data_IF_069588605682
#
_entry.id   IF_069588605682
#
_cell.length_a   1.000
_cell.length_b   1.000
_cell.length_c   1.000
_cell.angle_alpha   90.00
_cell.angle_beta   90.00
_cell.angle_gamma   90.00
#
_symmetry.space_group_name_H-M   'P 1'
#
loop_
_entity.id
_entity.type
_entity.pdbx_description
1 polymer ?
#
# COMPACT_ATOMS: atom_id res chain seq x y z
N UNK A 1 26.82 30.08 -39.97
CA UNK A 1 26.77 30.69 -39.04
C UNK A 1 26.82 29.43 -37.57
N UNK A 2 28.18 29.01 -37.17
CA UNK A 2 28.19 28.26 -36.03
C UNK A 2 27.21 28.26 -34.66
N UNK A 3 27.62 29.73 -34.41
CA UNK A 3 27.45 30.58 -32.94
C UNK A 3 25.49 30.21 -32.99
N UNK A 4 25.03 30.19 -34.01
CA UNK A 4 23.03 29.68 -34.37
C UNK A 4 22.79 28.66 -34.16
N UNK A 5 24.19 28.13 -34.55
CA UNK A 5 23.24 26.24 -34.90
C UNK A 5 23.48 26.28 -33.11
N UNK A 6 24.77 26.70 -32.56
CA UNK A 6 24.96 26.11 -30.80
C UNK A 6 23.84 26.28 -30.16
N UNK A 7 23.69 27.91 -30.32
CA UNK A 7 22.49 28.39 -29.51
C UNK A 7 21.37 27.43 -29.88
N UNK A 8 20.81 27.01 -31.00
CA UNK A 8 19.37 26.47 -31.30
C UNK A 8 19.51 25.43 -30.64
N UNK A 9 20.87 24.72 -30.79
CA UNK A 9 20.89 23.33 -29.87
C UNK A 9 20.88 23.10 -28.20
N UNK A 10 21.19 24.00 -27.66
CA UNK A 10 21.43 24.25 -26.23
C UNK A 10 19.72 24.68 -25.89
N UNK A 11 19.06 25.22 -26.77
CA UNK A 11 17.56 25.36 -26.36
C UNK A 11 16.73 24.29 -26.32
N UNK A 12 17.11 23.60 -27.68
CA UNK A 12 16.12 21.71 -27.95
C UNK A 12 16.64 21.18 -26.92
N UNK A 13 17.89 21.26 -26.18
CA UNK A 13 18.48 20.41 -24.96
C UNK A 13 17.96 20.76 -24.03
N UNK A 14 17.80 21.82 -23.81
CA UNK A 14 16.91 22.57 -22.25
C UNK A 14 15.63 21.96 -22.33
N UNK A 15 14.79 22.15 -23.61
CA UNK A 15 13.50 21.48 -23.84
C UNK A 15 13.35 20.06 -23.28
N UNK A 16 14.39 19.65 -24.21
CA UNK A 16 14.37 17.78 -23.79
C UNK A 16 14.71 17.48 -22.12
N UNK A 17 15.13 18.31 -21.39
CA UNK A 17 16.17 18.47 -20.20
C UNK A 17 14.59 18.70 -19.48
N UNK A 18 13.52 19.62 -19.32
CA UNK A 18 12.51 19.74 -19.09
C UNK A 18 11.30 18.57 -19.17
N UNK A 19 11.42 18.42 -20.42
CA UNK A 19 10.23 17.41 -20.84
C UNK A 19 10.77 16.23 -19.64
N UNK A 20 11.94 15.28 -19.37
CA UNK A 20 12.23 14.52 -18.96
C UNK A 20 11.94 14.61 -17.51
N UNK A 21 12.34 15.71 -16.88
CA UNK A 21 11.73 15.74 -15.41
C UNK A 21 10.21 16.07 -15.35
N UNK A 22 9.64 16.70 -16.44
CA UNK A 22 8.08 16.70 -16.24
C UNK A 22 7.59 15.12 -16.14
N UNK A 23 8.00 14.58 -17.22
CA UNK A 23 7.83 12.80 -17.36
C UNK A 23 8.03 12.00 -15.98
N UNK A 24 8.80 12.78 -15.67
CA UNK A 24 9.63 11.78 -13.74
C UNK A 24 8.63 11.99 -12.93
N UNK A 25 8.61 13.59 -12.66
CA UNK A 25 7.29 13.99 -11.49
C UNK A 25 5.53 13.30 -11.89
N UNK A 26 4.94 13.37 -13.30
CA UNK A 26 4.07 12.57 -13.38
C UNK A 26 4.17 11.20 -13.43
N UNK A 27 5.06 10.47 -13.58
CA UNK A 27 5.36 9.12 -13.24
C UNK A 27 5.00 9.17 -11.32
N UNK A 28 6.28 9.55 -10.79
CA UNK A 28 6.15 10.03 -9.70
C UNK A 28 4.61 9.85 -9.05
N UNK A 29 3.50 11.04 -9.42
CA UNK A 29 2.38 11.47 -8.92
C UNK A 29 1.42 10.35 -9.66
N UNK A 30 1.77 8.96 -10.58
CA UNK A 30 1.10 7.91 -11.09
C UNK A 30 1.35 6.94 -10.01
N UNK A 31 2.46 6.42 -9.45
CA UNK A 31 2.61 5.55 -8.58
C UNK A 31 2.40 5.74 -7.05
N UNK A 32 2.41 7.36 -6.83
CA UNK A 32 1.63 7.44 -5.30
C UNK A 32 0.07 7.44 -5.44
N UNK A 33 -0.27 7.24 -6.51
CA UNK A 33 -2.06 7.34 -6.57
C UNK A 33 -2.01 6.02 -6.51
N UNK A 34 -1.42 5.23 -7.29
CA UNK A 34 -1.42 3.58 -7.29
C UNK A 34 -1.43 2.98 -5.58
N UNK A 35 -0.65 3.54 -4.96
CA UNK A 35 0.17 3.02 -3.83
C UNK A 35 -1.37 3.46 -2.65
N UNK A 36 -1.65 4.91 -2.82
CA UNK A 36 -2.81 5.06 -2.21
C UNK A 36 -3.82 4.23 -2.22
N UNK A 37 -4.49 4.49 -3.62
CA UNK A 37 -5.13 3.02 -3.65
C UNK A 37 -5.83 1.76 -3.59
N UNK A 38 -4.34 1.26 -3.25
CA UNK A 38 -3.75 0.25 -2.40
C UNK A 38 -4.32 -0.62 -1.62
N UNK A 39 -4.22 1.20 -0.96
CA UNK A 39 -4.24 1.12 0.91
C UNK A 39 -5.32 0.11 1.46
N UNK A 40 -5.31 -0.44 2.21
CA UNK A 40 -6.41 -1.26 2.63
C UNK A 40 -7.20 -0.24 3.59
N UNK A 41 -8.43 -0.08 3.74
CA UNK A 41 -9.72 0.62 4.50
C UNK A 41 -9.55 2.24 3.82
N UNK A 42 -8.79 2.68 2.41
CA UNK A 42 -8.96 3.75 1.83
C UNK A 42 -10.41 4.24 1.32
N UNK A 43 -11.36 3.29 1.14
CA UNK A 43 -12.97 3.54 0.52
C UNK A 43 -13.60 3.13 1.86
N UNK A 44 -13.37 2.91 3.04
CA UNK A 44 -14.18 2.87 4.01
C UNK A 44 -14.13 3.75 5.42
N UNK A 45 -15.58 4.65 6.03
CA UNK A 45 -15.29 5.12 6.91
C UNK A 45 -14.43 4.90 8.10
N UNK A 46 -13.68 5.80 8.94
CA UNK A 46 -13.15 5.89 10.12
C UNK A 46 -13.93 4.76 11.14
N UNK A 47 -15.64 5.03 11.16
CA UNK A 47 -16.31 4.59 12.10
C UNK A 47 -16.28 2.67 11.94
N UNK A 48 -16.61 2.53 10.63
CA UNK A 48 -16.73 0.94 9.72
C UNK A 48 -15.20 0.16 9.92
N UNK A 49 -14.20 1.03 9.90
CA UNK A 49 -13.03 -0.10 9.92
C UNK A 49 -12.53 -0.15 11.35
N UNK A 50 -13.12 0.73 12.53
CA UNK A 50 -13.18 0.72 13.89
C UNK A 50 -14.02 -0.79 14.24
N UNK A 51 -15.34 -0.23 13.73
CA UNK A 51 -16.12 -1.45 13.66
C UNK A 51 -15.77 -3.00 13.55
N UNK A 52 -15.02 -2.93 12.04
CA UNK A 52 -14.51 -3.92 11.83
C UNK A 52 -13.13 -5.23 12.29
N UNK A 53 -12.62 -3.49 13.17
CA UNK A 53 -11.49 -4.00 13.70
C UNK A 53 -11.70 -4.45 15.92
N UNK A 54 -12.71 -4.34 15.97
CA UNK A 54 -13.99 -4.65 16.80
C UNK A 54 -14.11 -6.00 16.86
N UNK A 55 -14.90 -6.52 15.77
CA UNK A 55 -15.46 -7.47 15.48
C UNK A 55 -14.12 -8.55 15.10
N UNK A 56 -13.10 -8.39 14.67
CA UNK A 56 -11.84 -9.06 14.52
C UNK A 56 -11.22 -9.57 16.01
N UNK A 57 -11.24 -8.61 16.87
CA UNK A 57 -11.28 -8.39 18.07
C UNK A 57 -11.78 -9.56 19.00
N UNK A 58 -13.47 -9.41 18.57
CA UNK A 58 -13.75 -10.39 19.49
C UNK A 58 -13.78 -12.06 18.91
N UNK A 59 -13.58 -12.15 17.81
CA UNK A 59 -13.49 -13.15 17.00
C UNK A 59 -12.27 -14.35 17.33
N UNK A 60 -10.98 -13.52 17.72
CA UNK A 60 -9.85 -13.95 18.10
C UNK A 60 -10.11 -14.48 19.85
N UNK A 61 -10.98 -13.38 20.51
CA UNK A 61 -11.25 -13.78 21.85
C UNK A 61 -11.83 -15.22 21.67
N UNK A 62 -13.19 -15.09 20.71
CA UNK A 62 -13.87 -16.59 20.76
C UNK A 62 -13.22 -17.79 20.21
N UNK A 63 -12.36 -17.30 19.66
CA UNK A 63 -11.58 -18.51 19.14
C UNK A 63 -10.76 -19.25 19.98
N UNK A 64 -9.67 -18.19 20.81
CA UNK A 64 -9.09 -18.71 22.12
C UNK A 64 -9.75 -19.30 23.07
N UNK A 65 -10.82 -18.92 23.43
CA UNK A 65 -11.85 -19.43 24.40
C UNK A 65 -11.93 -20.38 24.06
N UNK A 66 -12.56 -20.75 23.14
CA UNK A 66 -12.68 -22.44 22.22
C UNK A 66 -11.90 -23.34 22.45
N UNK A 67 -10.29 -23.01 21.99
CA UNK A 67 -9.26 -23.46 22.24
C UNK A 67 -8.55 -24.16 23.61
N UNK A 68 -8.75 -23.29 24.44
CA UNK A 68 -8.74 -23.34 26.00
C UNK A 68 -9.76 -24.09 26.82
N UNK A 69 -11.22 -24.34 26.11
CA UNK A 69 -12.06 -25.05 26.45
C UNK A 69 -11.65 -27.22 25.49
N UNK A 70 -11.29 -27.09 24.70
CA UNK A 70 -10.79 -28.20 23.92
C UNK A 70 -9.53 -28.31 24.87
N UNK A 71 -8.66 -27.60 24.80
CA UNK A 71 -7.53 -28.16 25.74
C UNK A 71 -8.01 -28.57 27.05
N UNK A 72 -8.96 -27.79 27.84
CA UNK A 72 -8.75 -28.27 29.19
C UNK A 72 -9.86 -29.45 29.50
N UNK A 73 -10.38 -29.70 28.36
CA UNK A 73 -11.43 -31.38 28.29
C UNK A 73 -11.08 -32.65 27.89
N UNK A 74 -9.41 -32.05 27.75
CA UNK A 74 -8.59 -33.63 27.67
C UNK A 74 -8.89 -33.97 26.44
N UNK A 75 -9.56 -34.05 25.26
CA UNK A 75 -10.14 -35.11 24.19
C UNK A 75 -9.16 -34.50 22.92
N UNK A 76 -8.16 -34.13 23.54
CA UNK A 76 -7.12 -33.68 22.15
C UNK A 76 -5.51 -33.74 23.21
N UNK A 77 -5.20 -34.67 23.53
CA UNK A 77 -4.13 -35.41 23.40
C UNK A 77 -3.27 -35.34 21.94
N UNK A 78 -3.33 -34.39 21.66
CA UNK A 78 -2.51 -34.67 20.06
C UNK A 78 -1.62 -35.40 20.15
N UNK A 79 -1.39 -36.76 19.46
CA UNK A 79 -0.45 -37.91 19.76
C UNK A 79 0.81 -37.05 19.46
N UNK A 80 1.66 -37.09 20.51
CA UNK A 80 3.17 -36.69 20.11
C UNK A 80 3.99 -37.54 18.96
N UNK A 81 4.13 -36.51 17.61
CA UNK A 81 5.01 -37.24 16.81
C UNK A 81 6.55 -36.70 17.13
#
# INVERSE_FOLDING_TARGET
LPLVHDIIKCMDKDSQDVHQVLNELKNKFQEMRKLISSMPGIGVSPEQQQQQLQNLREQVRTKNELLQKYKSLCMFEIPKE
#
